data_IF_855285316834
#
_entry.id   IF_855285316834
#
_cell.length_a   1.000
_cell.length_b   1.000
_cell.length_c   1.000
_cell.angle_alpha   90.00
_cell.angle_beta   90.00
_cell.angle_gamma   90.00
#
_symmetry.space_group_name_H-M   'P 1'
#
loop_
_entity.id
_entity.type
_entity.pdbx_description
1 polymer ?
#
# COMPACT_ATOMS: atom_id res chain seq x y z
N UNK A 1 6.17 -51.61 39.43
CA UNK A 1 4.91 -51.83 38.71
C UNK A 1 4.18 -50.23 39.55
N UNK A 2 4.79 -48.38 38.83
CA UNK A 2 4.10 -47.59 38.79
C UNK A 2 5.17 -46.77 37.67
N UNK A 3 4.29 -46.19 36.71
CA UNK A 3 4.41 -45.48 35.86
C UNK A 3 4.07 -44.15 36.43
N UNK A 4 4.91 -43.24 36.92
CA UNK A 4 4.17 -41.77 36.99
C UNK A 4 4.85 -40.95 35.82
N UNK A 5 3.44 -40.56 35.31
CA UNK A 5 3.75 -39.61 33.96
C UNK A 5 4.02 -38.20 34.67
N UNK A 6 5.56 -37.57 34.19
CA UNK A 6 5.59 -35.94 34.24
C UNK A 6 5.93 -35.10 32.71
N UNK A 7 4.66 -34.88 32.37
CA UNK A 7 4.22 -34.50 31.62
C UNK A 7 3.62 -32.70 32.07
N UNK A 8 4.92 -32.16 32.00
CA UNK A 8 4.82 -30.76 32.39
C UNK A 8 5.84 -29.63 32.03
N UNK A 9 5.62 -28.63 30.90
CA UNK A 9 6.35 -27.58 30.50
C UNK A 9 5.97 -28.00 28.86
N UNK A 10 4.91 -28.06 28.01
CA UNK A 10 4.99 -27.50 27.41
C UNK A 10 3.70 -26.49 26.93
N UNK A 11 3.70 -25.43 27.76
CA UNK A 11 2.01 -24.06 27.40
C UNK A 11 3.01 -22.95 27.51
N UNK A 12 4.32 -22.48 27.60
CA UNK A 12 4.90 -21.32 27.76
C UNK A 12 5.74 -20.83 26.64
N UNK A 13 5.30 -21.64 25.31
CA UNK A 13 5.19 -21.02 24.07
C UNK A 13 4.06 -20.29 23.79
N UNK A 14 4.07 -19.25 22.98
CA UNK A 14 2.67 -18.39 22.26
C UNK A 14 1.79 -17.42 22.82
N UNK A 15 2.29 -16.88 24.08
CA UNK A 15 1.99 -15.81 24.44
C UNK A 15 2.86 -14.90 23.95
N UNK A 16 2.71 -14.63 22.29
CA UNK A 16 3.34 -13.76 21.77
C UNK A 16 2.66 -12.44 22.08
N UNK A 17 2.63 -11.40 23.31
CA UNK A 17 1.90 -10.27 23.15
C UNK A 17 2.28 -9.67 22.09
N UNK A 18 2.01 -9.86 21.04
CA UNK A 18 1.91 -8.58 19.56
C UNK A 18 0.99 -6.85 20.50
N UNK A 19 2.04 -6.57 20.64
CA UNK A 19 1.38 -5.07 21.26
C UNK A 19 0.45 -4.68 19.87
N UNK A 20 -0.74 -4.62 19.98
CA UNK A 20 -1.52 -3.87 19.10
C UNK A 20 -1.13 -2.96 18.61
N UNK A 21 -0.54 -2.63 16.89
CA UNK A 21 -0.23 -1.53 16.66
C UNK A 21 -0.48 -0.30 16.58
N UNK A 22 0.23 0.50 17.21
CA UNK A 22 -0.23 1.95 17.75
C UNK A 22 -0.11 2.96 16.37
N UNK A 23 -0.99 3.81 15.58
CA UNK A 23 -0.93 4.72 14.62
C UNK A 23 0.45 5.54 15.46
N UNK A 24 1.07 6.28 14.63
CA UNK A 24 1.53 7.38 14.81
C UNK A 24 3.33 7.13 16.14
N UNK A 25 3.14 6.39 16.92
CA UNK A 25 4.08 5.84 17.56
C UNK A 25 5.11 4.67 16.99
N UNK A 26 4.78 3.74 16.43
CA UNK A 26 5.50 2.93 15.67
C UNK A 26 4.83 2.61 14.16
N UNK A 27 5.82 3.13 13.09
CA UNK A 27 5.50 3.21 11.67
C UNK A 27 4.79 1.42 11.50
N UNK A 28 3.35 1.75 10.38
CA UNK A 28 2.87 0.68 10.21
C UNK A 28 3.56 -0.09 9.35
N UNK A 29 4.05 -1.55 9.49
CA UNK A 29 5.02 -2.65 8.35
C UNK A 29 4.24 -3.24 7.77
N UNK A 30 4.31 -3.04 6.39
CA UNK A 30 3.24 -2.91 5.28
C UNK A 30 3.67 -4.97 4.31
N UNK A 31 5.31 -4.70 4.78
CA UNK A 31 5.93 -6.38 4.33
C UNK A 31 5.31 -7.48 5.65
N UNK A 32 4.98 -7.16 6.41
CA UNK A 32 4.48 -7.89 7.19
C UNK A 32 2.63 -8.08 7.36
N UNK A 33 1.78 -6.74 6.71
CA UNK A 33 1.02 -6.21 6.91
C UNK A 33 -0.34 -7.74 6.57
N UNK A 34 -1.51 -8.37 7.47
CA UNK A 34 -2.35 -8.53 7.32
C UNK A 34 -3.39 -7.44 7.36
N UNK A 35 -5.26 -8.48 7.02
CA UNK A 35 -6.33 -7.22 6.98
C UNK A 35 -6.99 -7.37 8.68
N UNK A 36 -6.66 -7.81 9.64
CA UNK A 36 -6.62 -8.23 11.06
C UNK A 36 -6.44 -6.79 12.15
N UNK A 37 -6.51 -6.11 11.04
CA UNK A 37 -5.77 -4.09 11.97
C UNK A 37 -6.94 -3.87 12.74
N UNK A 38 -7.27 -3.64 13.77
CA UNK A 38 -8.29 -2.89 14.75
C UNK A 38 -7.73 -1.58 14.30
N UNK A 39 -8.78 -1.06 13.63
CA UNK A 39 -8.90 0.29 12.71
C UNK A 39 -8.95 1.58 14.40
N UNK A 40 -10.51 1.07 14.68
CA UNK A 40 -10.38 1.72 16.34
C UNK A 40 -9.34 1.90 17.10
N UNK A 41 -8.70 1.06 17.48
CA UNK A 41 -7.57 0.67 18.36
C UNK A 41 -5.97 1.22 17.72
N UNK A 42 -5.75 1.04 16.23
CA UNK A 42 -4.99 2.00 15.47
C UNK A 42 -5.73 3.49 16.08
N UNK A 43 -6.09 4.07 15.25
CA UNK A 43 -6.73 5.64 15.22
C UNK A 43 -6.71 6.28 16.93
N UNK A 44 -6.61 5.04 18.23
CA UNK A 44 -7.13 5.79 19.04
C UNK A 44 -6.76 6.75 19.94
N UNK A 45 -5.56 7.25 19.82
CA UNK A 45 -4.04 7.68 20.47
C UNK A 45 -4.05 9.25 19.51
N UNK A 46 -5.20 9.90 19.88
CA UNK A 46 -5.33 11.39 18.59
C UNK A 46 -4.02 12.17 19.70
N UNK A 47 -3.51 12.10 20.72
CA UNK A 47 -3.01 12.97 21.27
C UNK A 47 -1.73 13.32 20.33
N UNK A 48 -1.04 12.56 19.56
CA UNK A 48 0.04 12.43 18.47
C UNK A 48 -0.15 13.62 17.64
N UNK A 49 -1.81 13.71 16.98
CA UNK A 49 -1.63 14.64 15.99
C UNK A 49 -2.34 15.98 16.67
N UNK A 50 -2.98 16.02 17.80
CA UNK A 50 -3.68 17.31 18.42
C UNK A 50 -2.75 18.61 18.75
N UNK A 51 -2.62 19.52 18.07
CA UNK A 51 -1.80 20.66 18.18
C UNK A 51 -0.73 20.47 17.41
N UNK A 52 -0.41 19.97 16.88
CA UNK A 52 0.74 19.18 15.95
C UNK A 52 0.36 19.73 14.31
N UNK A 53 1.22 20.74 13.94
CA UNK A 53 0.93 21.57 12.48
C UNK A 53 1.53 20.41 11.12
N UNK A 54 2.73 20.02 12.18
CA UNK A 54 3.21 18.63 10.64
C UNK A 54 2.24 17.75 10.35
N UNK A 55 0.85 17.22 10.59
CA UNK A 55 0.00 16.29 10.48
C UNK A 55 -1.08 16.80 10.15
N UNK A 56 -1.79 16.22 8.77
CA UNK A 56 -2.87 15.86 8.31
C UNK A 56 -3.56 14.61 8.72
N UNK A 57 -5.01 14.84 9.10
CA UNK A 57 -5.70 13.80 9.25
C UNK A 57 -7.10 13.75 8.54
N UNK A 58 -7.53 12.46 7.97
CA UNK A 58 -9.18 13.24 7.48
C UNK A 58 -9.75 11.76 7.49
N UNK A 59 -11.00 11.46 7.99
CA UNK A 59 -11.86 10.43 7.54
C UNK A 59 -12.87 10.96 6.76
N UNK A 60 -13.60 10.16 5.76
CA UNK A 60 -14.61 10.64 4.92
C UNK A 60 -15.03 9.03 4.63
N UNK A 61 -16.49 9.62 4.23
CA UNK A 61 -17.18 8.46 3.67
C UNK A 61 -17.17 8.56 2.27
N UNK A 62 -17.20 7.08 1.25
CA UNK A 62 -16.62 7.16 -0.25
C UNK A 62 -17.75 6.11 -0.83
N UNK A 63 -18.21 6.05 -1.31
CA UNK A 63 -19.18 5.02 -2.53
C UNK A 63 -19.02 4.99 -3.89
N UNK A 64 -18.88 3.65 -4.07
CA UNK A 64 -18.13 3.15 -5.01
C UNK A 64 -20.09 1.92 -5.78
N UNK A 65 -20.14 2.29 -7.08
CA UNK A 65 -20.73 1.32 -7.87
C UNK A 65 -20.50 -0.25 -8.30
N UNK A 66 -20.96 -1.19 -7.69
CA UNK A 66 -20.07 -2.38 -8.14
C UNK A 66 -21.74 -3.03 -8.29
N UNK A 67 -21.34 -3.91 -9.30
CA UNK A 67 -22.41 -4.91 -9.74
C UNK A 67 -23.77 -4.40 -9.37
N UNK A 68 -24.20 -2.98 -10.15
CA UNK A 68 -25.22 -2.81 -10.21
C UNK A 68 -25.96 -2.53 -8.32
N UNK A 69 -25.01 -2.36 -7.36
CA UNK A 69 -25.09 -1.68 -5.98
C UNK A 69 -24.25 -0.69 -5.65
N UNK A 70 -24.29 0.40 -4.79
CA UNK A 70 -23.89 1.17 -3.99
C UNK A 70 -23.21 0.76 -3.14
N UNK A 71 -21.82 0.87 -3.16
CA UNK A 71 -20.95 0.01 -1.51
C UNK A 71 -20.46 1.79 -1.06
N UNK A 72 -20.89 1.45 0.48
CA UNK A 72 -20.27 2.73 0.68
C UNK A 72 -19.21 2.19 2.14
N UNK A 73 -17.82 2.57 1.87
CA UNK A 73 -16.67 2.70 2.45
C UNK A 73 -16.02 3.57 3.27
N UNK A 74 -15.29 3.66 4.49
CA UNK A 74 -14.62 4.70 5.21
C UNK A 74 -13.30 4.59 4.83
N UNK A 75 -12.40 6.05 4.50
CA UNK A 75 -11.47 6.22 4.13
C UNK A 75 -10.97 7.29 5.11
N UNK A 76 -9.75 6.38 5.59
CA UNK A 76 -8.80 7.51 6.33
C UNK A 76 -7.69 7.86 5.85
N UNK A 77 -7.19 8.71 6.15
CA UNK A 77 -6.07 9.41 5.07
C UNK A 77 -5.06 10.26 6.49
N UNK A 78 -3.98 10.14 6.50
CA UNK A 78 -2.86 10.67 7.37
C UNK A 78 -1.22 11.02 6.29
N UNK A 79 -1.24 12.23 6.21
CA UNK A 79 -0.15 13.04 5.91
C UNK A 79 0.48 13.78 7.13
N UNK A 80 2.15 13.40 6.97
CA UNK A 80 3.10 13.87 7.91
C UNK A 80 4.09 14.53 6.64
N UNK A 81 4.23 16.06 7.20
CA UNK A 81 4.97 16.80 6.43
C UNK A 81 6.37 17.20 6.63
N UNK A 82 6.49 16.03 7.80
CA UNK A 82 8.16 15.61 8.38
C UNK A 82 8.48 14.28 8.00
N UNK A 83 9.88 14.35 7.15
CA UNK A 83 10.67 12.89 6.62
C UNK A 83 10.85 12.24 7.70
N UNK A 84 10.83 12.91 8.92
CA UNK A 84 11.56 11.94 10.46
C UNK A 84 10.16 11.43 10.71
N UNK A 85 8.62 11.51 10.56
CA UNK A 85 7.73 11.29 10.92
C UNK A 85 7.13 9.96 10.17
N UNK A 86 7.51 8.61 10.33
CA UNK A 86 7.58 7.76 9.49
C UNK A 86 6.00 7.12 9.84
N UNK A 87 4.61 7.26 9.05
CA UNK A 87 4.05 6.29 9.27
C UNK A 87 3.66 4.88 8.83
N UNK A 88 4.62 4.48 7.53
CA UNK A 88 4.41 3.14 7.01
C UNK A 88 5.82 3.09 7.03
N UNK A 89 6.03 1.24 6.42
CA UNK A 89 7.04 1.11 5.97
C UNK A 89 7.22 0.23 5.27
N UNK A 90 8.07 -0.56 3.92
CA UNK A 90 7.83 -1.65 3.44
C UNK A 90 9.65 -2.06 2.76
N UNK A 91 9.89 -2.88 4.35
CA UNK A 91 11.38 -3.03 4.32
C UNK A 91 12.40 -1.82 4.53
N UNK A 92 12.85 -1.18 3.54
CA UNK A 92 13.74 0.26 3.86
C UNK A 92 13.14 1.12 3.50
N UNK A 93 11.77 1.14 2.74
CA UNK A 93 11.47 2.41 2.38
C UNK A 93 10.71 3.10 3.52
N UNK A 94 10.31 3.93 3.72
CA UNK A 94 9.81 4.79 3.88
C UNK A 94 8.75 5.52 3.82
N UNK A 95 7.44 6.11 4.04
CA UNK A 95 6.60 6.49 4.01
C UNK A 95 5.76 7.45 4.91
N UNK A 96 5.30 8.60 4.52
CA UNK A 96 5.16 10.16 5.47
C UNK A 96 3.46 10.09 5.39
N UNK A 97 3.34 8.83 4.11
CA UNK A 97 1.59 9.11 4.08
C UNK A 97 1.11 7.75 4.16
N UNK A 98 0.04 7.55 4.84
CA UNK A 98 -0.92 6.28 5.30
C UNK A 98 -1.90 6.52 5.40
N UNK A 99 -3.03 5.80 4.08
CA UNK A 99 -4.55 5.63 3.85
C UNK A 99 -5.04 4.51 4.51
N UNK A 100 -6.22 4.30 4.59
CA UNK A 100 -6.67 2.42 4.76
C UNK A 100 -8.56 3.18 4.86
N UNK A 101 -8.62 2.06 3.78
CA UNK A 101 -10.74 2.22 3.45
C UNK A 101 -10.69 0.83 4.33
N UNK A 102 -11.95 0.99 4.71
CA UNK A 102 -12.50 -0.49 5.49
C UNK A 102 -14.49 -0.08 4.94
N UNK A 103 -14.46 -1.29 5.39
CA UNK A 103 -16.61 -1.57 5.02
C UNK A 103 -17.44 -0.20 5.89
N UNK A 104 -18.47 -0.05 5.77
CA UNK A 104 -19.01 1.12 6.10
C UNK A 104 -19.09 0.97 7.77
N UNK A 105 -18.57 -0.20 8.23
CA UNK A 105 -18.93 -0.61 9.51
C UNK A 105 -17.73 -0.34 10.96
N UNK A 106 -16.59 0.16 9.56
CA UNK A 106 -15.31 0.18 9.94
C UNK A 106 -14.76 -0.94 10.80
N UNK A 107 -15.32 -2.23 10.87
CA UNK A 107 -15.15 -3.54 11.47
C UNK A 107 -13.81 -4.35 10.31
N UNK A 108 -13.60 -3.84 9.34
CA UNK A 108 -12.42 -4.73 7.90
C UNK A 108 -12.41 -3.76 7.71
N UNK A 109 -10.34 -3.65 7.48
CA UNK A 109 -9.85 -3.21 6.60
C UNK A 109 -9.81 -3.99 5.21
N UNK A 110 -10.24 -3.34 3.95
CA UNK A 110 -9.93 -3.79 2.53
C UNK A 110 -8.56 -3.07 2.01
N UNK A 111 -8.10 -1.92 2.12
CA UNK A 111 -6.87 -1.38 1.36
C UNK A 111 -5.99 -0.76 2.44
N UNK A 112 -4.77 -1.01 2.13
CA UNK A 112 -3.99 0.05 3.00
C UNK A 112 -3.22 0.63 2.04
N UNK A 113 -2.87 2.21 2.15
CA UNK A 113 -2.46 2.52 0.67
C UNK A 113 -1.13 3.11 1.60
N UNK A 114 0.13 3.55 1.55
CA UNK A 114 1.12 4.57 1.65
C UNK A 114 1.74 5.33 0.79
N UNK A 115 2.34 6.45 1.34
CA UNK A 115 3.02 7.29 0.37
C UNK A 115 4.29 8.39 -0.02
N UNK A 116 5.10 8.27 -0.36
CA UNK A 116 6.07 9.55 -0.09
C UNK A 116 6.58 10.37 -1.30
N UNK A 117 7.11 11.51 -1.12
CA UNK A 117 7.59 12.36 -2.15
C UNK A 117 9.09 12.45 -2.36
N UNK A 118 9.82 11.54 -1.61
CA UNK A 118 11.27 11.62 -1.65
C UNK A 118 12.09 10.68 -2.09
N UNK A 119 11.49 9.66 -2.00
CA UNK A 119 11.86 8.45 -2.46
C UNK A 119 13.07 8.52 -3.68
N UNK A 120 14.20 8.06 -3.58
CA UNK A 120 15.44 7.86 -4.13
C UNK A 120 15.19 6.56 -5.19
N UNK A 121 15.91 6.64 -6.26
CA UNK A 121 16.03 5.66 -7.49
C UNK A 121 15.98 4.41 -6.73
N UNK A 122 16.91 4.03 -5.92
CA UNK A 122 17.85 3.17 -5.63
C UNK A 122 17.23 2.89 -4.24
N UNK A 123 15.87 3.32 -3.62
CA UNK A 123 14.86 3.06 -3.12
C UNK A 123 14.03 2.19 -3.55
N UNK A 124 13.58 2.79 -4.67
CA UNK A 124 12.81 2.42 -5.64
C UNK A 124 12.74 0.90 -6.18
N UNK A 125 14.11 0.96 -6.88
CA UNK A 125 14.78 -0.62 -7.15
C UNK A 125 14.62 -1.42 -6.43
N UNK A 126 15.36 -1.31 -4.80
CA UNK A 126 15.18 -1.92 -3.87
C UNK A 126 13.60 -2.50 -3.64
N UNK A 127 13.17 -1.59 -3.43
CA UNK A 127 11.50 -1.78 -3.52
C UNK A 127 10.66 -3.09 -4.07
N UNK A 128 10.75 -2.37 -5.51
CA UNK A 128 10.61 -3.30 -6.80
C UNK A 128 11.38 -4.73 -7.01
N UNK A 129 12.62 -4.92 -6.38
CA UNK A 129 13.12 -6.15 -6.37
C UNK A 129 13.25 -7.46 -4.96
N UNK A 130 12.17 -6.11 -4.02
CA UNK A 130 11.09 -7.01 -2.87
C UNK A 130 10.47 -7.09 -3.22
N UNK A 131 9.17 -6.47 -3.88
CA UNK A 131 8.31 -7.03 -4.18
C UNK A 131 8.12 -8.26 -5.48
N UNK A 132 8.94 -7.90 -6.27
CA UNK A 132 9.19 -9.16 -7.11
C UNK A 132 9.56 -10.66 -6.39
N UNK A 133 10.31 -10.35 -5.41
CA UNK A 133 11.02 -11.49 -4.92
C UNK A 133 9.70 -12.15 -3.75
N UNK A 134 8.72 -11.29 -3.31
CA UNK A 134 7.63 -11.78 -2.35
C UNK A 134 6.85 -12.22 -2.57
N UNK A 135 6.41 -11.72 -4.28
CA UNK A 135 4.68 -11.98 -4.83
C UNK A 135 4.79 -12.47 -5.99
N UNK A 136 6.28 -12.47 -6.42
CA UNK A 136 6.49 -13.37 -8.02
C UNK A 136 6.12 -12.38 -8.95
N UNK A 137 5.29 -13.11 -10.28
CA UNK A 137 4.60 -12.26 -11.56
C UNK A 137 3.96 -10.88 -11.11
N UNK A 138 4.14 -10.15 -12.12
CA UNK A 138 3.27 -8.92 -11.79
C UNK A 138 2.86 -8.43 -13.43
N UNK A 139 1.98 -7.39 -13.08
CA UNK A 139 1.28 -7.10 -14.76
C UNK A 139 1.89 -5.17 -14.95
N UNK A 140 1.91 -4.74 -15.30
CA UNK A 140 2.35 -3.33 -16.02
C UNK A 140 1.22 -2.69 -16.68
N UNK A 141 0.73 -1.42 -15.95
CA UNK A 141 -0.17 -0.45 -16.72
C UNK A 141 0.82 1.23 -16.70
N UNK A 142 0.14 1.81 -17.69
CA UNK A 142 0.58 3.17 -17.70
C UNK A 142 -0.60 3.43 -17.81
N UNK A 143 -0.74 5.19 -17.06
CA UNK A 143 -1.98 6.21 -17.32
C UNK A 143 -1.48 7.30 -17.63
N UNK A 144 -1.66 8.06 -18.54
CA UNK A 144 -1.16 9.47 -19.31
C UNK A 144 -2.48 10.26 -19.00
N UNK A 145 -2.49 11.29 -18.11
CA UNK A 145 -3.38 12.49 -18.23
C UNK A 145 -2.25 13.96 -18.40
N UNK A 146 -3.32 15.20 -18.51
CA UNK A 146 -2.77 16.16 -18.35
C UNK A 146 -2.00 16.34 -17.32
N UNK A 147 -1.85 15.75 -16.53
CA UNK A 147 -1.40 16.13 -14.91
C UNK A 147 -0.60 14.90 -14.21
N UNK A 148 -0.58 14.18 -15.02
CA UNK A 148 0.11 13.46 -14.20
C UNK A 148 -0.12 11.97 -14.79
N UNK A 149 1.43 11.31 -15.25
CA UNK A 149 2.10 10.54 -15.93
C UNK A 149 2.19 9.13 -14.75
N UNK A 150 1.77 7.90 -14.94
CA UNK A 150 2.22 6.70 -14.32
C UNK A 150 2.51 5.67 -14.55
N UNK A 151 3.12 5.53 -13.93
CA UNK A 151 3.50 3.26 -14.22
C UNK A 151 2.44 2.67 -12.75
N UNK A 152 2.06 2.10 -12.77
CA UNK A 152 1.04 1.07 -12.26
C UNK A 152 1.87 -0.17 -12.44
N UNK A 153 2.32 -1.41 -10.90
CA UNK A 153 2.71 -2.94 -11.17
C UNK A 153 1.91 -3.20 -10.57
N UNK A 154 1.40 -3.99 -10.90
CA UNK A 154 0.20 -4.91 -10.28
C UNK A 154 1.09 -6.19 -9.73
N UNK A 155 1.08 -6.88 -8.51
CA UNK A 155 1.36 -8.12 -8.08
C UNK A 155 0.44 -9.29 -7.48
N UNK A 156 -0.08 -10.43 -7.56
CA UNK A 156 -1.23 -11.09 -7.62
C UNK A 156 -0.87 -12.21 -6.52
N UNK A 157 -1.17 -11.80 -5.26
CA UNK A 157 -0.54 -13.16 -4.51
C UNK A 157 -1.95 -13.85 -3.62
N UNK A 158 -1.60 -14.87 -2.61
CA UNK A 158 -2.73 -15.30 -1.81
C UNK A 158 -3.07 -14.68 -0.93
N UNK A 159 -4.38 -13.96 -0.88
CA UNK A 159 -5.15 -13.41 -0.18
C UNK A 159 -5.00 -11.67 -0.22
N UNK A 160 -4.30 -11.27 -0.82
CA UNK A 160 -4.26 -9.61 -1.00
C UNK A 160 -3.10 -9.74 -2.50
N UNK A 161 -3.99 -8.10 -2.82
CA UNK A 161 -3.12 -7.70 -4.19
C UNK A 161 -2.53 -6.71 -3.81
N UNK A 162 -1.28 -6.51 -4.41
CA UNK A 162 -0.06 -5.48 -4.06
C UNK A 162 0.00 -4.66 -5.51
N UNK A 163 -0.32 -3.15 -5.26
CA UNK A 163 -0.18 -2.15 -6.24
C UNK A 163 1.12 -1.24 -5.73
N UNK A 164 2.21 -0.98 -6.81
CA UNK A 164 3.21 -0.32 -6.52
C UNK A 164 2.46 1.02 -7.85
N UNK A 165 2.60 2.42 -7.79
CA UNK A 165 2.28 3.36 -8.36
C UNK A 165 3.32 4.26 -8.48
N UNK A 166 4.00 4.40 -9.38
CA UNK A 166 5.36 5.74 -9.58
C UNK A 166 4.94 6.67 -10.48
N UNK A 167 4.36 7.83 -9.80
CA UNK A 167 4.39 9.12 -10.39
C UNK A 167 5.56 10.07 -11.35
N UNK A 168 4.80 10.69 -12.32
CA UNK A 168 6.01 11.55 -13.65
C UNK A 168 7.14 10.36 -14.00
N UNK A 169 6.67 8.88 -13.79
CA UNK A 169 7.90 8.36 -14.69
C UNK A 169 7.28 8.38 -16.10
N UNK A 170 7.62 8.63 -16.79
CA UNK A 170 7.51 8.65 -18.04
C UNK A 170 6.82 7.86 -19.29
N UNK A 171 5.75 8.04 -19.86
CA UNK A 171 4.86 6.99 -20.60
C UNK A 171 5.24 6.46 -21.44
N UNK A 172 6.69 6.62 -21.79
CA UNK A 172 7.58 5.96 -22.97
C UNK A 172 8.00 3.99 -22.50
N UNK A 173 7.56 3.94 -21.18
CA UNK A 173 7.66 2.86 -21.03
C UNK A 173 7.34 1.34 -21.92
N UNK A 174 5.87 2.35 -21.66
CA UNK A 174 5.42 0.75 -23.18
C UNK A 174 5.58 1.21 -24.50
N UNK A 175 5.89 0.82 -25.09
CA UNK A 175 6.45 1.05 -26.94
C UNK A 175 4.85 1.53 -27.59
N UNK A 176 4.46 2.79 -28.21
CA UNK A 176 3.24 3.09 -28.98
C UNK A 176 3.15 2.22 -29.83
N UNK A 177 3.91 1.40 -30.38
CA UNK A 177 3.60 0.77 -31.88
C UNK A 177 3.44 -0.81 -31.61
N UNK A 178 3.21 -1.33 -30.09
CA UNK A 178 2.42 -2.14 -29.52
C UNK A 178 0.84 -2.49 -29.01
N UNK A 179 0.80 -2.98 -30.12
CA UNK A 179 -1.03 -3.29 -29.54
C UNK A 179 -1.05 -4.39 -28.87
N UNK A 180 -0.31 -4.33 -27.38
CA UNK A 180 -0.31 -5.21 -26.13
C UNK A 180 -1.17 -4.85 -25.62
N UNK A 181 -1.76 -6.49 -24.70
CA UNK A 181 -3.72 -6.23 -23.66
C UNK A 181 -2.29 -5.60 -22.49
N UNK A 182 -3.42 -4.55 -22.25
CA UNK A 182 -3.18 -3.80 -20.41
C UNK A 182 -3.72 -4.58 -20.05
N UNK A 183 -3.60 -5.42 -19.01
CA UNK A 183 -2.08 -4.89 -18.67
C UNK A 183 -1.32 -5.75 -19.15
N UNK A 184 0.32 -5.50 -19.30
CA UNK A 184 1.43 -6.01 -20.13
C UNK A 184 2.12 -6.66 -18.45
N UNK A 185 3.03 -8.12 -18.52
CA UNK A 185 3.32 -8.90 -18.23
C UNK A 185 4.66 -7.90 -17.66
N UNK A 186 4.59 -7.79 -16.15
CA UNK A 186 6.07 -7.11 -15.79
C UNK A 186 7.26 -8.03 -15.78
N UNK A 187 8.13 -8.09 -16.75
CA UNK A 187 9.27 -8.86 -17.04
C UNK A 187 10.37 -8.12 -16.91
N UNK A 188 11.69 -8.51 -17.23
CA UNK A 188 12.94 -8.14 -17.27
C UNK A 188 13.00 -6.77 -18.00
N UNK A 189 12.04 -6.88 -19.51
CA UNK A 189 12.22 -5.94 -20.52
C UNK A 189 11.52 -4.64 -20.09
N UNK A 190 10.59 -4.21 -19.10
CA UNK A 190 9.76 -3.80 -18.51
C UNK A 190 9.81 -2.99 -17.59
N UNK A 191 11.03 -4.00 -16.52
CA UNK A 191 11.54 -3.91 -15.42
C UNK A 191 13.16 -2.82 -15.77
N UNK A 192 13.72 -3.13 -16.79
CA UNK A 192 14.74 -2.44 -17.11
C UNK A 192 14.37 -1.48 -17.27
N UNK A 193 13.49 -0.80 -18.16
CA UNK A 193 12.43 0.41 -18.64
C UNK A 193 12.65 1.42 -17.28
N UNK A 194 11.77 0.76 -16.90
CA UNK A 194 10.99 1.85 -15.21
C UNK A 194 12.61 1.76 -14.80
N UNK A 195 13.46 0.98 -14.24
CA UNK A 195 14.66 1.23 -13.72
C UNK A 195 15.43 2.43 -14.26
N UNK A 196 15.34 2.26 -15.85
CA UNK A 196 16.54 3.16 -16.38
C UNK A 196 15.37 4.62 -15.94
N UNK A 197 14.16 4.92 -16.42
CA UNK A 197 13.37 6.03 -16.33
C UNK A 197 13.53 6.73 -14.59
N UNK A 198 13.59 5.85 -13.67
CA UNK A 198 13.69 6.51 -11.95
C UNK A 198 15.32 6.56 -11.85
N UNK A 199 16.06 6.50 -12.68
CA UNK A 199 17.18 6.77 -12.57
C UNK A 199 18.09 8.16 -13.07
N UNK A 200 16.66 8.24 -14.07
CA UNK A 200 16.84 10.00 -14.72
C UNK A 200 16.20 10.90 -13.56
N UNK A 201 15.56 10.48 -13.20
CA UNK A 201 14.96 11.67 -11.98
C UNK A 201 15.81 12.27 -11.29
N UNK A 202 15.72 13.52 -11.35
CA UNK A 202 16.69 14.26 -10.19
C UNK A 202 16.07 14.28 -9.19
N UNK A 203 14.91 14.73 -8.96
CA UNK A 203 14.10 15.10 -8.01
C UNK A 203 13.54 13.81 -7.26
N UNK A 204 12.89 13.74 -5.81
CA UNK A 204 12.04 12.74 -5.47
C UNK A 204 11.15 12.10 -5.98
N UNK A 205 11.23 10.55 -5.89
CA UNK A 205 10.34 9.78 -6.50
C UNK A 205 8.86 9.65 -5.57
N UNK A 206 7.61 10.41 -6.00
CA UNK A 206 6.43 10.05 -5.84
C UNK A 206 5.93 8.94 -5.91
N UNK A 207 5.42 7.84 -4.83
CA UNK A 207 5.61 6.70 -4.67
C UNK A 207 4.25 6.26 -3.70
N UNK A 208 3.29 5.66 -4.40
CA UNK A 208 2.63 4.81 -3.61
C UNK A 208 2.57 3.55 -3.71
N UNK A 209 2.08 2.99 -2.33
CA UNK A 209 2.15 1.23 -2.27
C UNK A 209 0.59 1.41 -1.74
N UNK A 210 -0.30 0.24 -2.39
CA UNK A 210 -1.07 -0.15 -2.07
C UNK A 210 -1.43 -1.65 -1.58
N UNK A 211 -1.81 -1.67 -0.06
CA UNK A 211 -2.27 -3.69 -0.27
C UNK A 211 -4.06 -3.77 0.11
N UNK A 212 -3.91 -4.67 -1.02
CA UNK A 212 -5.85 -4.37 -1.50
C UNK A 212 -6.33 -5.60 -0.92
N UNK A 213 -7.12 -5.88 -0.72
CA UNK A 213 -7.60 -7.73 -0.47
C UNK A 213 -8.58 -7.64 -1.79
N UNK A 214 -8.26 -8.97 -2.22
CA UNK A 214 -8.61 -9.45 -3.77
C UNK A 214 -10.12 -8.77 -4.42
N UNK A 215 -10.80 -8.91 -3.60
CA UNK A 215 -12.17 -8.26 -3.60
C UNK A 215 -12.51 -6.84 -3.89
N UNK A 216 -11.84 -5.86 -3.01
CA UNK A 216 -11.91 -4.58 -2.89
C UNK A 216 -11.14 -4.04 -4.62
N UNK A 217 -9.72 -5.07 -4.68
CA UNK A 217 -9.13 -5.00 -6.12
C UNK A 217 -10.14 -4.87 -6.64
N UNK A 218 -11.12 -6.12 -6.99
CA UNK A 218 -11.87 -5.87 -8.17
C UNK A 218 -13.09 -4.29 -7.75
N UNK A 219 -13.79 -4.36 -7.23
CA UNK A 219 -14.44 -3.34 -6.81
C UNK A 219 -13.40 -2.00 -7.49
N UNK A 220 -12.26 -1.60 -6.94
CA UNK A 220 -11.86 -0.32 -7.41
C UNK A 220 -11.13 -0.33 -9.48
N UNK A 221 -11.29 -1.79 -9.84
CA UNK A 221 -10.99 -1.96 -11.02
C UNK A 221 -12.27 -1.57 -11.95
N UNK A 222 -13.88 -1.51 -11.48
CA UNK A 222 -14.73 -1.77 -12.28
C UNK A 222 -15.06 -0.21 -11.54
N UNK A 223 -14.49 0.53 -10.68
CA UNK A 223 -14.93 2.13 -9.95
C UNK A 223 -14.79 3.41 -11.44
N UNK A 224 -15.73 4.31 -11.12
CA UNK A 224 -15.22 5.52 -12.19
C UNK A 224 -15.05 6.49 -11.78
N UNK A 225 -14.46 6.77 -10.33
CA UNK A 225 -13.64 7.90 -10.12
C UNK A 225 -13.30 7.65 -8.88
N UNK A 226 -12.24 7.95 -8.30
CA UNK A 226 -11.81 7.93 -7.26
C UNK A 226 -11.62 8.97 -6.35
N UNK A 227 -11.16 9.38 -5.19
CA UNK A 227 -11.51 10.40 -4.24
C UNK A 227 -10.20 10.22 -3.40
N UNK A 228 -9.11 11.42 -2.94
CA UNK A 228 -8.04 11.30 -2.09
C UNK A 228 -6.92 10.42 -2.76
N UNK A 229 -6.29 9.84 -1.87
CA UNK A 229 -5.51 8.43 -1.87
C UNK A 229 -5.48 7.82 -3.31
N UNK A 230 -6.98 7.25 -3.14
CA UNK A 230 -7.52 6.15 -4.22
C UNK A 230 -7.20 6.76 -6.05
N UNK A 231 -7.28 8.08 -5.88
CA UNK A 231 -7.03 8.55 -7.30
C UNK A 231 -6.06 8.18 -8.02
N UNK A 232 -4.94 7.47 -7.05
CA UNK A 232 -3.80 7.16 -7.65
C UNK A 232 -3.59 5.50 -7.46
N UNK A 233 -5.05 5.05 -7.43
CA UNK A 233 -4.83 3.37 -7.50
C UNK A 233 -5.32 3.34 -9.15
#
# INVERSE_FOLDING_TARGET
MQKIFLLFFVSLAFSSCSQQPQYGKNPLLLDQFNFKLDVGSFYKDESIFRGKSDFSVSASEISYAYKDHQTTFIQYATRSMSQDRILAKYGAMNFESLGMVTDSADEKVLLVSAGTDYATAAQVEELLKKLQKAYGQATLSTTSSVHLEQVRIRFQAEGKVIKLTLDDIGTQIVDSEEQAPDPLPFGAKYEAKVVDAIRKKKDGIHVMLFVVTPMFDEVLQEARSFTGDLTRY
#
